data_IF_820559398335
#
_entry.id   IF_820559398335
#
_cell.length_a   1.000
_cell.length_b   1.000
_cell.length_c   1.000
_cell.angle_alpha   90.00
_cell.angle_beta   90.00
_cell.angle_gamma   90.00
#
_symmetry.space_group_name_H-M   'P 1'
#
loop_
_entity.id
_entity.type
_entity.pdbx_description
1 polymer ?
#
# COMPACT_ATOMS: atom_id res chain seq x y z
N UNK A 1 13.14 -16.05 -20.77
CA UNK A 1 12.98 -17.35 -19.45
C UNK A 1 10.99 -16.46 -19.31
N UNK A 2 10.07 -17.29 -19.87
CA UNK A 2 8.81 -16.88 -19.21
C UNK A 2 8.42 -17.21 -17.88
N UNK A 3 8.50 -16.56 -17.14
CA UNK A 3 8.11 -16.54 -15.66
C UNK A 3 6.40 -16.28 -15.37
N UNK A 4 5.69 -16.78 -16.28
CA UNK A 4 4.75 -17.09 -16.02
C UNK A 4 3.94 -17.50 -13.88
N UNK A 5 3.24 -16.69 -13.65
CA UNK A 5 2.92 -16.48 -12.32
C UNK A 5 1.87 -17.76 -12.22
N UNK A 6 1.72 -18.62 -11.61
CA UNK A 6 0.71 -19.59 -11.30
C UNK A 6 -0.70 -19.32 -10.62
N UNK A 7 -1.89 -18.67 -11.52
CA UNK A 7 -3.35 -18.80 -10.89
C UNK A 7 -4.30 -18.85 -10.29
N UNK A 8 -4.83 -18.20 -9.69
CA UNK A 8 -6.27 -18.48 -9.27
C UNK A 8 -6.65 -18.99 -8.02
N UNK A 9 -5.92 -18.14 -6.97
CA UNK A 9 -6.62 -17.95 -5.25
C UNK A 9 -8.26 -18.53 -5.67
N UNK A 10 -9.05 -19.30 -6.35
CA UNK A 10 -10.42 -19.35 -5.99
C UNK A 10 -10.46 -21.28 -5.76
N UNK A 11 -9.58 -21.90 -5.02
CA UNK A 11 -9.81 -23.18 -4.94
C UNK A 11 -10.08 -23.11 -3.14
N UNK A 12 -10.93 -22.47 -2.59
CA UNK A 12 -11.82 -22.84 -1.43
C UNK A 12 -13.12 -22.74 -1.02
N UNK A 13 -14.24 -23.03 -2.13
CA UNK A 13 -15.58 -23.69 -1.32
C UNK A 13 -16.46 -23.85 -2.39
N UNK A 14 -16.15 -25.46 -2.44
CA UNK A 14 -16.72 -26.23 -3.09
C UNK A 14 -16.21 -27.90 -2.53
N UNK A 15 -17.12 -28.57 -1.11
CA UNK A 15 -17.49 -29.62 -1.29
C UNK A 15 -18.62 -29.96 -0.26
N UNK A 16 -19.48 -30.34 -0.38
CA UNK A 16 -20.15 -31.09 0.88
C UNK A 16 -21.96 -30.11 1.38
N UNK A 17 -22.86 -30.77 0.43
CA UNK A 17 -24.01 -31.07 1.19
C UNK A 17 -25.52 -31.47 0.04
N UNK A 18 -25.06 -32.65 -0.79
CA UNK A 18 -26.19 -32.25 -1.14
C UNK A 18 -26.80 -33.69 -1.04
N UNK A 19 -28.38 -33.56 -1.17
CA UNK A 19 -29.32 -34.73 -0.44
C UNK A 19 -30.31 -34.85 0.87
N UNK A 20 -31.15 -33.99 0.70
CA UNK A 20 -32.57 -35.57 1.30
C UNK A 20 -33.73 -34.45 1.15
N UNK A 21 -34.39 -35.32 0.36
CA UNK A 21 -35.98 -35.59 -0.35
C UNK A 21 -36.82 -33.89 -0.30
N UNK A 22 -37.20 -34.45 -1.75
CA UNK A 22 -38.71 -34.25 -2.29
C UNK A 22 -39.88 -34.58 -0.77
N UNK A 23 -41.22 -33.85 -0.29
CA UNK A 23 -42.30 -34.31 -0.61
C UNK A 23 -42.84 -33.07 0.03
N UNK A 24 -44.26 -32.96 -1.00
CA UNK A 24 -45.48 -32.20 -0.74
C UNK A 24 -45.55 -31.09 -0.70
N UNK A 25 -46.43 -31.26 -1.91
CA UNK A 25 -47.52 -29.95 -2.31
C UNK A 25 -48.89 -30.46 -1.41
N UNK A 26 -49.21 -29.39 -0.80
CA UNK A 26 -50.88 -29.78 -0.59
C UNK A 26 -51.02 -28.25 0.58
N UNK A 27 -51.99 -27.37 -0.47
CA UNK A 27 -52.96 -26.42 1.49
C UNK A 27 -52.69 -24.94 1.09
N UNK A 28 -53.50 -24.18 1.63
CA UNK A 28 -54.68 -23.87 0.65
C UNK A 28 -54.61 -22.10 0.54
N UNK A 29 -54.95 -21.53 -0.37
CA UNK A 29 -56.23 -20.95 -0.55
C UNK A 29 -57.55 -20.94 -1.58
N UNK A 30 -58.50 -20.76 -0.94
CA UNK A 30 -59.79 -20.86 -2.20
C UNK A 30 -60.61 -19.94 -1.89
N UNK A 31 -61.35 -19.13 -2.95
CA UNK A 31 -62.32 -18.47 -2.91
C UNK A 31 -62.22 -17.33 -3.32
N UNK A 32 -62.35 -16.43 -4.64
CA UNK A 32 -63.09 -16.90 -5.11
C UNK A 32 -63.16 -15.85 -6.36
N UNK A 33 -63.57 -16.35 -7.96
CA UNK A 33 -64.60 -15.56 -9.01
C UNK A 33 -64.44 -14.09 -9.14
N UNK A 34 -64.74 -13.94 -10.32
CA UNK A 34 -65.03 -14.63 -11.92
C UNK A 34 -64.71 -13.91 -13.12
N UNK A 35 -63.95 -14.33 -13.87
CA UNK A 35 -64.02 -13.48 -15.66
C UNK A 35 -64.21 -12.67 -16.09
N UNK A 36 -63.91 -11.86 -16.62
CA UNK A 36 -64.28 -12.72 -18.48
C UNK A 36 -62.94 -11.75 -19.35
N UNK A 37 -62.37 -12.78 -19.98
CA UNK A 37 -61.60 -11.91 -21.25
C UNK A 37 -62.21 -10.48 -22.08
N UNK A 38 -60.92 -9.58 -22.59
CA UNK A 38 -61.21 -9.58 -24.23
C UNK A 38 -60.73 -7.68 -24.77
N UNK A 39 -59.28 -8.49 -25.09
CA UNK A 39 -59.51 -7.07 -26.13
C UNK A 39 -59.93 -6.27 -26.89
N UNK A 40 -59.98 -5.28 -28.00
CA UNK A 40 -58.72 -5.13 -28.44
C UNK A 40 -58.33 -3.31 -28.50
N UNK A 41 -57.13 -3.37 -29.28
CA UNK A 41 -56.27 -1.95 -29.76
C UNK A 41 -56.93 -1.18 -31.09
N UNK A 42 -57.44 0.00 -30.66
CA UNK A 42 -57.23 0.57 -31.91
C UNK A 42 -56.11 2.02 -32.32
N UNK A 43 -55.81 2.68 -33.39
CA UNK A 43 -55.01 3.91 -33.50
C UNK A 43 -55.83 5.33 -33.81
N UNK A 44 -55.58 6.12 -34.06
CA UNK A 44 -55.94 7.76 -34.69
C UNK A 44 -56.66 8.62 -33.83
N UNK A 45 -56.90 9.71 -34.44
CA UNK A 45 -56.21 10.13 -34.97
C UNK A 45 -56.53 11.86 -34.38
N UNK A 46 -55.53 12.73 -35.34
CA UNK A 46 -55.49 14.20 -34.61
C UNK A 46 -56.78 15.15 -35.03
N UNK A 47 -57.22 16.25 -33.95
CA UNK A 47 -57.81 17.00 -34.84
C UNK A 47 -57.25 18.39 -33.61
N UNK A 48 -57.16 19.62 -34.36
CA UNK A 48 -57.18 20.94 -33.37
C UNK A 48 -57.50 21.91 -33.42
N UNK A 49 -57.64 23.06 -32.25
CA UNK A 49 -58.70 23.89 -32.00
C UNK A 49 -58.09 25.01 -31.70
N UNK A 50 -57.86 26.24 -31.93
CA UNK A 50 -57.19 27.56 -32.02
C UNK A 50 -58.16 28.06 -30.61
N UNK A 51 -56.80 28.51 -29.58
CA UNK A 51 -57.41 29.70 -28.46
C UNK A 51 -56.61 30.96 -28.92
N UNK A 52 -57.09 32.02 -28.60
CA UNK A 52 -56.54 33.24 -28.67
C UNK A 52 -56.30 33.77 -27.70
N UNK A 53 -54.60 34.72 -27.63
CA UNK A 53 -54.29 35.53 -26.62
C UNK A 53 -55.01 36.19 -25.77
N UNK A 54 -54.64 36.88 -24.66
CA UNK A 54 -54.31 37.89 -24.23
C UNK A 54 -53.25 38.28 -23.10
N UNK A 55 -52.75 40.03 -23.36
CA UNK A 55 -51.59 40.26 -23.02
C UNK A 55 -51.12 40.93 -21.53
N UNK A 56 -50.27 40.26 -21.40
CA UNK A 56 -49.28 41.23 -20.29
C UNK A 56 -49.45 41.93 -19.02
N UNK A 57 -49.00 41.14 -18.12
CA UNK A 57 -48.60 42.00 -16.25
C UNK A 57 -48.43 41.43 -15.28
N UNK A 58 -46.96 41.62 -14.96
CA UNK A 58 -46.23 41.54 -13.84
C UNK A 58 -47.19 40.76 -12.69
N UNK A 59 -45.57 39.96 -12.32
CA UNK A 59 -45.04 39.69 -10.97
C UNK A 59 -43.57 38.75 -10.51
N UNK A 60 -42.72 39.62 -10.59
CA UNK A 60 -41.06 39.18 -10.04
C UNK A 60 -41.29 38.24 -8.39
N UNK A 61 -41.07 37.13 -8.78
CA UNK A 61 -40.34 36.34 -7.58
C UNK A 61 -39.53 35.02 -7.86
N UNK A 62 -38.47 35.75 -8.35
CA UNK A 62 -37.27 34.40 -8.65
C UNK A 62 -37.04 33.95 -7.19
N UNK A 63 -37.19 33.08 -7.01
CA UNK A 63 -36.18 31.79 -5.73
C UNK A 63 -35.28 31.85 -6.06
N UNK A 64 -34.29 32.58 -5.93
CA UNK A 64 -32.93 31.84 -5.76
C UNK A 64 -32.84 31.18 -4.72
N UNK A 65 -33.53 30.12 -4.34
CA UNK A 65 -32.79 29.14 -3.26
C UNK A 65 -31.21 28.36 -4.15
N UNK A 66 -30.36 29.42 -3.27
CA UNK A 66 -28.89 28.64 -3.17
C UNK A 66 -28.73 27.77 -2.34
N UNK A 67 -29.35 26.54 -2.71
CA UNK A 67 -28.92 25.25 -2.12
C UNK A 67 -27.36 25.05 -2.37
N UNK A 68 -26.56 25.47 -1.54
CA UNK A 68 -25.47 24.93 -1.10
C UNK A 68 -25.70 23.32 -1.20
N UNK A 69 -25.48 23.04 -2.75
CA UNK A 69 -24.94 21.07 -3.02
C UNK A 69 -23.95 20.69 -1.65
N UNK A 70 -24.37 19.54 -0.91
CA UNK A 70 -23.49 19.20 -0.06
C UNK A 70 -21.87 18.76 -0.32
N UNK A 71 -20.79 19.42 -0.30
CA UNK A 71 -20.32 18.62 -0.73
C UNK A 71 -19.78 16.84 -0.35
N UNK A 72 -20.13 16.06 -1.24
CA UNK A 72 -19.98 14.43 -1.33
C UNK A 72 -18.88 14.37 -0.77
N UNK A 73 -18.21 14.26 0.52
CA UNK A 73 -16.56 13.69 0.67
C UNK A 73 -16.74 12.56 0.04
N UNK A 74 -15.78 12.34 -0.97
CA UNK A 74 -15.68 11.71 -2.04
C UNK A 74 -14.75 10.23 -0.66
N UNK A 75 -15.88 9.53 -0.85
CA UNK A 75 -15.60 7.88 0.15
C UNK A 75 -13.94 7.60 0.08
N UNK A 76 -13.53 7.30 1.39
CA UNK A 76 -12.18 6.25 1.45
C UNK A 76 -12.02 5.23 0.70
N UNK A 77 -11.73 5.24 -0.54
CA UNK A 77 -11.70 3.85 -1.54
C UNK A 77 -10.88 2.57 -1.36
N UNK A 78 -10.22 2.31 -0.31
CA UNK A 78 -8.96 1.92 -0.13
C UNK A 78 -9.26 1.19 1.48
N UNK A 79 -8.82 -0.41 1.52
CA UNK A 79 -9.72 -1.29 2.36
C UNK A 79 -8.86 -1.03 3.72
N UNK A 80 -8.12 -0.28 4.14
CA UNK A 80 -7.72 0.17 5.48
C UNK A 80 -8.56 1.62 6.15
N UNK A 81 -9.01 1.84 6.80
CA UNK A 81 -9.40 3.30 7.48
C UNK A 81 -8.35 4.63 7.60
N UNK A 82 -8.43 5.42 6.87
CA UNK A 82 -7.56 6.82 7.38
C UNK A 82 -7.04 7.67 8.28
N UNK A 83 -8.06 7.07 9.00
CA UNK A 83 -7.79 7.51 10.60
C UNK A 83 -6.92 6.54 11.02
N UNK A 84 -6.77 5.30 10.89
CA UNK A 84 -5.89 4.06 11.37
C UNK A 84 -4.79 4.33 10.72
N UNK A 85 -4.10 4.90 9.69
CA UNK A 85 -2.61 4.97 9.40
C UNK A 85 -1.98 5.69 10.36
N UNK A 86 -0.79 4.79 10.58
CA UNK A 86 0.19 5.15 11.20
C UNK A 86 0.47 6.27 11.29
N UNK A 87 0.78 7.27 11.87
CA UNK A 87 2.01 8.64 11.93
C UNK A 87 3.36 8.30 12.81
N UNK A 88 4.28 9.45 12.46
CA UNK A 88 6.08 9.08 12.88
C UNK A 88 6.65 10.11 12.63
N UNK A 89 7.41 10.13 13.45
CA UNK A 89 8.20 11.47 12.98
C UNK A 89 9.47 11.43 13.27
N UNK A 90 10.20 11.58 12.21
CA UNK A 90 11.71 11.10 11.40
C UNK A 90 12.32 12.47 12.16
N UNK A 91 13.18 11.78 12.43
CA UNK A 91 14.37 12.97 13.53
C UNK A 91 15.10 13.33 12.79
N UNK A 92 16.18 14.30 12.97
CA UNK A 92 17.19 14.32 12.14
C UNK A 92 18.78 14.16 12.93
N UNK A 93 19.66 12.87 12.39
CA UNK A 93 20.37 12.43 13.20
C UNK A 93 21.54 13.33 13.92
N UNK A 94 22.19 13.42 14.53
CA UNK A 94 23.02 13.90 15.70
C UNK A 94 24.38 14.04 14.81
N UNK A 95 24.72 12.90 14.00
CA UNK A 95 25.64 12.58 13.42
C UNK A 95 25.58 11.91 11.81
N UNK A 96 26.47 11.95 11.03
CA UNK A 96 26.36 10.44 10.11
C UNK A 96 26.40 9.13 10.29
N UNK A 97 25.25 8.33 10.30
CA UNK A 97 25.28 6.91 10.60
C UNK A 97 26.08 6.00 9.70
N UNK A 98 27.13 5.41 10.18
CA UNK A 98 27.58 4.47 9.72
C UNK A 98 26.99 2.72 9.54
N UNK A 99 26.28 2.95 7.92
CA UNK A 99 25.85 1.75 7.58
C UNK A 99 26.57 0.56 7.89
N UNK A 100 26.34 -0.69 9.19
CA UNK A 100 27.10 -1.62 9.23
C UNK A 100 26.16 -2.61 10.09
N UNK A 101 25.44 -2.30 10.19
CA UNK A 101 23.52 -3.11 10.49
C UNK A 101 23.43 -3.41 12.07
N UNK A 102 24.50 -2.66 12.67
CA UNK A 102 24.57 -2.99 14.29
C UNK A 102 23.12 -2.14 14.82
N UNK A 103 22.75 -1.10 14.33
CA UNK A 103 22.02 -0.07 15.08
C UNK A 103 22.59 0.16 16.36
N UNK A 104 23.72 0.57 16.55
CA UNK A 104 23.90 0.35 17.95
C UNK A 104 24.23 1.84 18.36
N UNK A 105 24.76 2.61 17.25
CA UNK A 105 24.69 4.74 17.93
C UNK A 105 23.53 4.70 18.99
N UNK A 106 24.49 6.15 19.05
CA UNK A 106 23.64 6.72 19.84
C UNK A 106 22.18 7.17 19.25
N UNK A 107 22.36 7.53 17.89
CA UNK A 107 21.19 7.97 17.29
C UNK A 107 19.81 6.75 16.92
N UNK A 108 20.44 5.60 16.98
CA UNK A 108 19.38 4.46 16.73
C UNK A 108 18.68 4.36 18.27
N UNK A 109 19.76 4.50 19.41
CA UNK A 109 18.88 4.03 20.55
C UNK A 109 18.15 4.93 20.89
N UNK A 110 18.66 6.29 20.69
CA UNK A 110 17.52 7.68 21.28
C UNK A 110 16.12 7.26 19.76
N UNK A 111 16.00 6.96 19.09
CA UNK A 111 14.89 6.96 17.87
C UNK A 111 13.95 6.32 18.39
N UNK A 112 13.11 6.91 18.55
CA UNK A 112 11.28 6.12 18.53
C UNK A 112 10.89 5.08 17.35
N UNK A 113 11.05 3.95 17.99
CA UNK A 113 10.83 2.46 17.25
C UNK A 113 9.32 2.63 17.09
N UNK A 114 8.93 1.88 15.74
CA UNK A 114 7.44 1.76 15.23
C UNK A 114 7.05 1.10 16.77
N UNK A 115 5.56 0.75 16.96
CA UNK A 115 4.76 0.01 17.20
C UNK A 115 5.33 -1.77 16.19
N UNK A 116 4.97 -3.21 17.33
CA UNK A 116 5.58 -4.26 16.75
C UNK A 116 4.60 -4.11 15.24
N UNK A 117 5.18 -4.56 14.36
CA UNK A 117 4.32 -4.51 12.95
C UNK A 117 3.07 -5.40 13.18
N UNK A 118 2.38 -5.02 12.14
CA UNK A 118 0.87 -6.03 12.70
C UNK A 118 0.49 -6.86 11.16
N UNK A 119 -0.30 -7.68 11.30
CA UNK A 119 -0.85 -8.53 10.23
C UNK A 119 -1.45 -7.59 9.25
N UNK A 120 -0.43 -7.93 7.78
CA UNK A 120 -1.38 -6.65 6.73
C UNK A 120 -2.41 -6.72 6.18
N UNK A 121 -3.24 -7.66 6.88
CA UNK A 121 -5.14 -7.74 6.90
C UNK A 121 -5.48 -7.14 7.74
N UNK A 122 -5.92 -8.35 8.59
CA UNK A 122 -6.18 -7.99 10.03
C UNK A 122 -5.30 -6.75 10.89
N UNK A 123 -4.65 -6.55 10.91
CA UNK A 123 -3.65 -5.72 11.61
C UNK A 123 -3.68 -6.66 13.36
N UNK A 124 -3.79 -7.90 13.39
CA UNK A 124 -3.26 -8.24 14.41
C UNK A 124 -1.62 -8.63 14.89
N UNK A 125 -0.91 -7.95 16.03
CA UNK A 125 0.26 -8.29 16.21
C UNK A 125 0.99 -9.38 15.55
N UNK A 126 2.14 -8.94 14.73
CA UNK A 126 2.73 -10.30 14.22
C UNK A 126 3.65 -11.29 15.50
N UNK A 127 3.61 -12.73 15.19
CA UNK A 127 3.62 -13.13 16.66
C UNK A 127 5.74 -13.22 17.00
N UNK A 128 6.61 -12.88 16.10
CA UNK A 128 7.93 -12.13 16.46
C UNK A 128 7.96 -10.49 16.37
N UNK A 129 8.45 -10.14 17.04
CA UNK A 129 8.74 -8.48 16.87
C UNK A 129 9.27 -7.98 15.95
N UNK A 130 8.68 -7.03 15.05
CA UNK A 130 9.41 -6.46 14.16
C UNK A 130 8.79 -4.83 14.28
N UNK A 131 10.35 -4.09 14.12
CA UNK A 131 10.37 -2.64 14.37
C UNK A 131 11.23 -1.93 13.28
N UNK A 132 10.51 -0.99 13.28
CA UNK A 132 11.79 -0.07 12.10
C UNK A 132 11.55 1.53 12.99
N UNK A 133 12.62 2.33 12.63
CA UNK A 133 12.64 3.09 12.58
C UNK A 133 13.19 4.40 11.96
N UNK A 134 13.27 5.54 11.27
CA UNK A 134 13.81 6.64 10.60
C UNK A 134 13.86 7.76 10.80
N UNK A 135 15.13 8.13 10.32
CA UNK A 135 15.79 9.36 10.76
C UNK A 135 16.60 10.01 9.19
N UNK A 136 17.31 11.46 9.47
CA UNK A 136 17.66 11.33 8.63
C UNK A 136 18.60 12.88 8.64
N UNK A 137 19.40 13.08 7.69
CA UNK A 137 20.15 14.34 7.84
C UNK A 137 19.87 15.25 6.35
N UNK A 138 21.03 16.01 5.75
CA UNK A 138 20.79 16.76 4.95
C UNK A 138 21.42 16.06 3.45
N UNK A 139 21.88 14.87 3.73
CA UNK A 139 21.99 14.29 2.93
C UNK A 139 21.49 12.36 2.18
N UNK A 140 21.31 12.27 3.41
CA UNK A 140 20.58 10.72 3.46
C UNK A 140 19.19 11.00 4.22
N UNK A 141 18.36 9.42 4.12
CA UNK A 141 17.13 8.95 4.69
C UNK A 141 18.02 8.21 5.33
N UNK A 142 17.90 7.63 6.37
CA UNK A 142 17.93 6.33 7.29
C UNK A 142 17.22 5.61 7.79
N UNK A 143 16.87 4.08 7.48
CA UNK A 143 16.02 3.42 7.97
C UNK A 143 16.68 2.42 8.68
N UNK A 144 16.40 1.70 9.80
CA UNK A 144 16.63 0.61 11.03
C UNK A 144 15.68 -0.09 11.14
N UNK A 145 16.30 -0.79 10.66
CA UNK A 145 15.00 -2.65 11.42
C UNK A 145 15.71 -3.37 12.49
N UNK A 146 14.86 -3.66 13.31
CA UNK A 146 14.63 -4.74 13.89
C UNK A 146 14.07 -5.85 14.21
N UNK A 147 14.73 -6.59 13.81
CA UNK A 147 13.98 -8.20 13.48
C UNK A 147 14.19 -9.76 14.14
N UNK A 148 12.67 -10.16 15.31
CA UNK A 148 12.86 -11.09 16.15
C UNK A 148 13.07 -12.07 14.98
N UNK A 149 13.68 -13.41 15.04
CA UNK A 149 13.78 -14.17 14.14
C UNK A 149 14.24 -15.61 14.69
N UNK A 150 13.44 -16.36 15.30
CA UNK A 150 14.07 -17.09 15.90
C UNK A 150 14.99 -18.36 14.99
N UNK A 151 14.39 -18.49 14.43
CA UNK A 151 15.27 -19.85 13.28
C UNK A 151 15.71 -18.61 11.85
N UNK A 152 16.54 -18.01 12.02
CA UNK A 152 16.94 -17.03 10.94
C UNK A 152 17.44 -17.74 9.91
N UNK A 153 16.67 -17.63 8.67
CA UNK A 153 16.58 -18.52 7.47
C UNK A 153 16.60 -17.33 6.10
N UNK A 154 18.05 -17.35 5.22
CA UNK A 154 17.48 -17.07 3.62
C UNK A 154 18.60 -17.87 3.16
N UNK A 155 17.90 -18.12 1.77
CA UNK A 155 18.25 -18.97 0.67
C UNK A 155 18.77 -18.49 -0.82
N UNK A 156 18.37 -17.38 -0.86
CA UNK A 156 18.40 -16.41 -2.03
C UNK A 156 19.53 -15.46 -1.73
N UNK A 157 20.44 -15.70 -2.84
CA UNK A 157 21.86 -14.93 -2.70
C UNK A 157 22.23 -14.25 -4.45
N UNK A 158 21.27 -13.56 -4.93
CA UNK A 158 21.13 -13.14 -6.45
C UNK A 158 20.38 -11.78 -6.01
N UNK A 159 21.20 -10.67 -5.92
CA UNK A 159 20.21 -9.32 -6.82
C UNK A 159 18.72 -9.72 -7.36
N UNK A 160 18.19 -9.06 -7.24
CA UNK A 160 16.94 -8.89 -7.92
C UNK A 160 15.92 -10.21 -8.07
N UNK A 161 16.44 -11.49 -6.75
CA UNK A 161 15.62 -12.60 -6.64
C UNK A 161 14.31 -12.29 -6.01
N UNK A 162 13.40 -12.97 -5.98
CA UNK A 162 12.20 -12.42 -5.82
C UNK A 162 12.17 -12.83 -3.99
N UNK A 163 12.72 -12.16 -3.02
CA UNK A 163 12.75 -12.35 -1.83
C UNK A 163 11.69 -12.50 -0.77
N UNK A 164 10.40 -12.02 -1.66
CA UNK A 164 9.40 -12.38 -1.11
C UNK A 164 8.73 -13.89 -0.58
N UNK A 165 10.08 -14.67 -1.00
CA UNK A 165 10.21 -16.05 -0.61
C UNK A 165 11.30 -16.40 0.40
N UNK A 166 11.94 -15.58 0.83
CA UNK A 166 12.56 -15.79 1.71
C UNK A 166 12.02 -14.61 3.40
N UNK A 167 12.41 -15.19 4.59
CA UNK A 167 11.94 -14.12 5.38
C UNK A 167 12.86 -12.33 5.26
N UNK A 168 12.08 -11.52 5.12
CA UNK A 168 12.38 -10.26 4.31
C UNK A 168 11.94 -9.20 5.34
N UNK A 169 12.69 -8.04 4.94
CA UNK A 169 11.81 -6.90 5.51
C UNK A 169 12.18 -5.63 4.09
N UNK A 170 11.23 -4.86 4.03
CA UNK A 170 10.47 -4.43 3.05
C UNK A 170 10.27 -2.50 3.01
N UNK A 171 10.43 -2.01 2.38
CA UNK A 171 10.58 -0.42 2.52
C UNK A 171 9.98 0.41 0.94
N UNK A 172 8.93 0.55 1.08
CA UNK A 172 8.44 1.44 0.30
C UNK A 172 8.45 3.50 0.47
N UNK A 173 8.83 3.85 -0.23
CA UNK A 173 8.52 5.45 -0.56
C UNK A 173 7.81 5.75 -1.63
N UNK A 174 7.39 6.15 -1.58
CA UNK A 174 6.14 7.03 -2.21
C UNK A 174 6.36 8.52 -2.29
N UNK A 175 6.25 8.92 -3.90
CA UNK A 175 5.92 9.84 -4.10
C UNK A 175 4.80 10.18 -4.75
N UNK A 176 4.39 11.57 -5.69
CA UNK A 176 2.83 11.67 -5.92
C UNK A 176 2.61 10.88 -6.87
N UNK A 177 3.37 10.26 -8.15
CA UNK A 177 2.76 9.93 -9.03
C UNK A 177 3.62 8.53 -9.69
N UNK A 178 4.61 7.77 -8.40
CA UNK A 178 5.58 7.13 -8.78
C UNK A 178 5.54 6.42 -7.09
N UNK A 179 6.63 5.35 -7.01
CA UNK A 179 6.49 4.94 -5.79
C UNK A 179 7.99 3.82 -6.06
N UNK A 180 9.07 3.80 -4.87
CA UNK A 180 10.04 2.83 -4.96
C UNK A 180 9.70 1.61 -3.85
N UNK A 181 10.29 0.45 -4.34
CA UNK A 181 10.00 -1.03 -3.70
C UNK A 181 11.51 -1.43 -3.39
N UNK A 182 11.76 -1.74 -2.09
CA UNK A 182 13.01 -2.32 -1.70
C UNK A 182 13.11 -3.29 -0.89
N UNK A 183 13.35 -4.52 -0.83
CA UNK A 183 13.19 -5.91 -0.10
C UNK A 183 14.90 -6.19 0.47
N UNK A 184 14.92 -6.64 1.53
CA UNK A 184 16.28 -7.30 1.76
C UNK A 184 15.83 -8.33 2.72
N UNK A 185 16.75 -9.21 2.19
CA UNK A 185 16.68 -10.77 3.09
C UNK A 185 18.19 -10.89 4.41
N UNK A 186 17.91 -11.85 5.38
CA UNK A 186 19.21 -12.13 6.36
C UNK A 186 20.52 -12.15 5.62
N UNK A 187 21.03 -12.41 4.37
CA UNK A 187 21.96 -12.82 3.95
C UNK A 187 22.36 -11.04 3.20
N UNK A 188 21.85 -10.01 3.42
CA UNK A 188 21.82 -8.80 2.77
C UNK A 188 21.42 -9.03 1.34
N UNK A 189 20.54 -10.49 0.51
CA UNK A 189 20.69 -10.26 -1.01
C UNK A 189 19.09 -8.95 -1.41
N UNK A 190 19.54 -7.92 -2.43
CA UNK A 190 18.29 -6.98 -2.17
C UNK A 190 17.50 -7.22 -3.53
N UNK A 191 16.57 -6.60 -3.70
CA UNK A 191 15.51 -6.84 -4.48
C UNK A 191 14.72 -5.32 -4.71
N UNK A 192 15.05 -4.69 -5.80
CA UNK A 192 14.35 -3.06 -5.87
C UNK A 192 13.39 -3.32 -7.63
N UNK A 193 12.22 -2.43 -7.33
CA UNK A 193 11.36 -2.19 -8.08
C UNK A 193 11.27 -0.28 -8.23
N UNK A 194 10.94 0.22 -9.40
CA UNK A 194 10.22 1.26 -9.56
C UNK A 194 8.78 1.29 -10.12
N UNK A 195 7.74 1.53 -9.49
CA UNK A 195 6.74 1.86 -10.59
C UNK A 195 6.26 2.97 -10.53
N UNK A 196 5.39 3.39 -11.77
CA UNK A 196 5.02 4.83 -12.32
C UNK A 196 3.73 4.35 -12.52
N UNK A 197 2.65 5.49 -12.14
CA UNK A 197 1.43 4.89 -12.62
C UNK A 197 1.05 5.57 -14.02
N UNK A 198 0.75 4.83 -14.83
CA UNK A 198 0.84 4.31 -16.34
C UNK A 198 -0.23 6.11 -16.85
N UNK A 199 -1.01 6.56 -16.11
CA UNK A 199 -1.85 7.80 -16.20
C UNK A 199 -0.88 9.25 -16.37
N UNK A 200 -0.36 8.72 -15.26
CA UNK A 200 0.56 9.93 -14.87
C UNK A 200 2.16 9.86 -15.77
N UNK A 201 2.45 9.05 -16.66
CA UNK A 201 3.58 8.83 -17.30
C UNK A 201 4.18 10.02 -18.23
N UNK A 202 3.60 10.58 -18.41
CA UNK A 202 3.63 11.29 -19.79
C UNK A 202 3.74 13.12 -18.76
N UNK A 203 2.89 13.38 -18.01
CA UNK A 203 2.27 14.52 -17.73
C UNK A 203 3.06 14.58 -16.31
N UNK A 204 3.74 13.58 -15.93
CA UNK A 204 4.48 14.07 -14.63
C UNK A 204 5.77 13.71 -15.30
N UNK A 205 6.35 13.86 -16.89
CA UNK A 205 7.43 14.04 -17.22
C UNK A 205 8.59 12.82 -17.48
N UNK A 206 7.72 11.58 -16.82
CA UNK A 206 8.80 10.82 -16.75
C UNK A 206 9.58 9.86 -18.29
N UNK A 207 8.35 10.44 -19.49
CA UNK A 207 8.69 10.32 -20.61
C UNK A 207 10.17 11.10 -21.38
N UNK A 208 9.94 11.70 -20.70
CA UNK A 208 11.44 12.29 -20.85
C UNK A 208 12.87 11.90 -20.21
N UNK A 209 13.13 11.14 -19.02
CA UNK A 209 13.68 10.82 -18.38
C UNK A 209 14.25 9.07 -19.00
N UNK A 210 15.69 8.99 -20.06
CA UNK A 210 16.57 7.77 -20.34
C UNK A 210 16.11 7.05 -19.32
N UNK A 211 16.44 6.78 -18.02
CA UNK A 211 16.12 5.90 -16.96
C UNK A 211 15.00 4.97 -16.71
N UNK A 212 13.92 5.58 -17.55
CA UNK A 212 12.24 5.00 -17.54
C UNK A 212 11.67 4.73 -18.94
N UNK A 213 13.01 4.83 -19.91
CA UNK A 213 12.52 4.53 -20.95
C UNK A 213 11.91 2.91 -20.74
N UNK A 214 10.90 2.88 -21.28
CA UNK A 214 9.57 1.21 -21.54
C UNK A 214 9.75 0.32 -22.18
N UNK A 215 11.00 0.49 -22.64
CA UNK A 215 11.63 -0.61 -24.05
C UNK A 215 12.64 -1.44 -23.01
N UNK A 216 13.16 -0.99 -21.93
CA UNK A 216 14.23 -1.74 -21.45
C UNK A 216 13.87 -3.29 -20.68
N UNK A 217 14.51 -3.89 -20.60
CA UNK A 217 14.91 -5.29 -20.17
C UNK A 217 13.77 -4.95 -18.60
N UNK A 218 13.25 -5.54 -18.07
CA UNK A 218 12.62 -5.58 -17.31
C UNK A 218 11.26 -5.25 -17.29
N UNK A 219 10.98 -4.25 -17.77
CA UNK A 219 9.67 -3.52 -17.64
C UNK A 219 8.25 -3.77 -18.29
N UNK A 220 7.39 -3.49 -17.76
CA UNK A 220 6.16 -4.13 -17.55
C UNK A 220 5.38 -3.89 -16.81
N UNK A 221 3.81 -4.00 -17.20
CA UNK A 221 2.22 -3.26 -16.73
C UNK A 221 2.26 -3.93 -15.06
N UNK A 222 1.55 -3.73 -14.29
CA UNK A 222 1.70 -4.06 -12.76
C UNK A 222 0.33 -3.48 -12.56
N UNK A 223 -0.70 -4.41 -12.45
CA UNK A 223 -1.98 -4.19 -12.36
C UNK A 223 -1.87 -3.89 -10.15
N UNK A 224 -1.23 -4.38 -9.22
CA UNK A 224 -0.92 -4.91 -8.27
C UNK A 224 -1.35 -5.92 -7.71
N UNK A 225 -1.08 -6.90 -6.30
CA UNK A 225 -1.21 -8.26 -5.99
C UNK A 225 -2.55 -8.44 -5.51
N UNK A 226 -2.93 -8.11 -4.61
CA UNK A 226 -4.42 -8.30 -3.94
C UNK A 226 -5.46 -7.09 -3.92
N UNK A 227 -4.62 -5.69 -4.53
CA UNK A 227 -5.53 -4.66 -4.53
C UNK A 227 -5.36 -4.11 -6.16
N UNK A 228 -6.24 -5.00 -7.09
CA UNK A 228 -6.04 -5.09 -8.44
C UNK A 228 -6.74 -3.88 -9.02
N UNK A 229 -7.62 -2.93 -8.38
CA UNK A 229 -8.50 -2.59 -9.23
C UNK A 229 -8.63 -1.11 -8.90
N UNK A 230 -6.68 -0.23 -8.79
CA UNK A 230 -6.44 0.67 -8.06
C UNK A 230 -6.96 1.91 -8.58
N UNK A 231 -7.82 3.07 -7.98
CA UNK A 231 -8.30 3.97 -8.86
C UNK A 231 -7.90 4.89 -9.55
N UNK A 232 -6.49 4.92 -9.41
CA UNK A 232 -5.18 5.40 -10.45
C UNK A 232 -4.97 4.51 -11.83
N UNK A 233 -5.47 3.54 -11.91
CA UNK A 233 -5.16 2.50 -12.88
C UNK A 233 -4.23 2.07 -12.33
N UNK A 234 -3.41 1.07 -13.49
CA UNK A 234 -2.31 0.00 -13.36
C UNK A 234 -1.17 1.15 -13.13
N UNK A 235 0.28 0.23 -13.26
CA UNK A 235 1.24 1.03 -13.37
C UNK A 235 2.18 0.50 -14.33
N UNK A 236 3.34 1.20 -14.58
CA UNK A 236 4.55 0.79 -15.05
C UNK A 236 5.48 0.12 -13.97
N UNK A 237 6.08 -1.35 -13.77
CA UNK A 237 7.08 -1.55 -12.96
C UNK A 237 8.38 -1.79 -13.89
N UNK A 238 9.27 -1.41 -13.25
CA UNK A 238 10.91 -1.19 -13.50
C UNK A 238 11.54 -2.33 -12.87
N UNK A 239 11.76 -3.78 -12.73
CA UNK A 239 12.11 -4.64 -11.91
C UNK A 239 14.05 -4.32 -12.26
N UNK A 240 14.58 -3.84 -12.88
CA UNK A 240 16.04 -4.46 -13.11
C UNK A 240 16.20 -2.89 -12.73
N UNK A 241 15.97 -2.23 -11.43
CA UNK A 241 15.83 -0.48 -10.72
C UNK A 241 17.44 -1.09 -9.92
N UNK A 242 17.82 -0.18 -10.31
CA UNK A 242 18.84 0.14 -9.41
C UNK A 242 19.28 1.69 -8.33
N UNK A 243 18.46 2.08 -7.20
CA UNK A 243 18.61 3.30 -6.64
C UNK A 243 20.33 3.63 -6.39
N UNK A 244 20.64 4.81 -7.09
CA UNK A 244 21.78 4.65 -7.12
C UNK A 244 22.07 5.77 -5.99
N UNK A 245 23.33 4.90 -5.35
CA UNK A 245 24.34 5.77 -3.80
C UNK A 245 23.74 4.75 -2.99
N UNK A 246 22.54 3.96 -2.70
CA UNK A 246 21.54 2.89 -1.80
C UNK A 246 23.24 1.89 -0.82
N UNK A 247 23.19 2.18 0.44
CA UNK A 247 24.48 1.39 0.90
C UNK A 247 23.13 0.82 1.99
N UNK A 248 23.50 -0.51 2.07
CA UNK A 248 22.32 -1.23 3.04
C UNK A 248 23.58 -2.24 4.06
N UNK A 249 23.22 -2.50 5.09
CA UNK A 249 24.14 -3.70 6.17
C UNK A 249 22.97 -4.65 7.01
N UNK A 250 23.03 -5.63 7.02
CA UNK A 250 22.75 -6.79 7.97
C UNK A 250 24.01 -7.35 8.93
N UNK A 251 23.17 -7.10 10.17
CA UNK A 251 23.93 -8.02 11.24
C UNK A 251 23.07 -8.84 11.80
N UNK A 252 23.73 -10.12 11.72
CA UNK A 252 22.86 -11.60 11.99
C UNK A 252 23.09 -11.39 13.97
N UNK A 253 22.07 -12.02 14.62
CA UNK A 253 22.61 -12.03 16.07
C UNK A 253 21.69 -14.07 16.14
N UNK A 254 22.87 -14.57 15.80
CA UNK A 254 22.31 -15.50 15.52
C UNK A 254 23.35 -16.80 14.65
N UNK A 255 22.61 -17.75 14.06
CA UNK A 255 23.41 -18.20 12.88
C UNK A 255 22.37 -18.80 11.60
N UNK A 256 22.71 -18.56 10.81
CA UNK A 256 21.43 -18.71 9.50
C UNK A 256 21.53 -19.93 8.91
N UNK A 257 20.32 -20.52 8.84
CA UNK A 257 20.11 -21.80 8.22
C UNK A 257 20.46 -22.99 9.27
N UNK A 258 20.56 -23.21 10.46
CA UNK A 258 20.70 -23.43 11.57
C UNK A 258 19.71 -23.62 12.58
N UNK A 259 18.59 -24.60 12.41
CA UNK A 259 17.49 -24.47 12.85
C UNK A 259 17.68 -26.00 14.30
N UNK A 260 19.14 -25.68 14.90
CA UNK A 260 19.55 -26.81 15.95
C UNK A 260 19.46 -25.88 17.41
N UNK A 261 19.74 -24.53 16.92
CA UNK A 261 19.32 -23.45 18.03
C UNK A 261 18.60 -22.52 17.73
N UNK A 262 18.82 -21.36 18.87
CA UNK A 262 17.59 -20.42 18.51
C UNK A 262 18.09 -19.21 18.56
N UNK A 263 18.33 -18.50 17.57
CA UNK A 263 18.38 -16.73 17.55
C UNK A 263 17.74 -16.27 18.10
N UNK A 264 17.84 -14.84 18.16
CA UNK A 264 17.85 -13.35 18.17
C UNK A 264 16.80 -12.68 17.84
N UNK A 265 17.50 -13.26 16.02
CA UNK A 265 17.38 -12.29 14.93
C UNK A 265 18.06 -11.60 14.08
N UNK A 266 17.82 -10.55 13.64
CA UNK A 266 18.83 -10.05 12.79
C UNK A 266 17.95 -8.32 12.61
N UNK A 267 19.23 -7.44 12.12
CA UNK A 267 19.02 -6.38 12.03
C UNK A 267 19.50 -5.92 10.33
N UNK A 268 18.35 -4.52 10.08
CA UNK A 268 18.75 -4.32 8.88
C UNK A 268 18.93 -2.07 9.08
N UNK A 269 20.33 -2.32 8.22
CA UNK A 269 20.72 -1.02 8.26
C UNK A 269 20.48 -0.11 6.68
N UNK A 270 19.75 1.16 5.91
CA UNK A 270 19.40 1.63 5.14
C UNK A 270 19.91 2.96 5.16
N UNK A 271 20.58 2.87 3.95
CA UNK A 271 20.93 4.95 3.97
C UNK A 271 20.73 4.93 2.43
N UNK A 272 19.92 6.02 2.50
CA UNK A 272 19.64 6.63 0.71
C UNK A 272 19.66 7.67 0.62
N UNK A 273 20.47 8.10 -0.74
CA UNK A 273 20.70 9.38 -0.62
C UNK A 273 19.15 10.32 -1.19
N UNK A 274 19.19 11.57 -0.75
CA UNK A 274 18.26 12.27 -1.01
C UNK A 274 17.96 12.73 -2.30
N UNK A 275 18.87 12.93 -3.27
CA UNK A 275 19.51 12.85 -4.80
C UNK A 275 18.66 12.09 -5.19
N UNK A 276 18.53 10.66 -4.84
CA UNK A 276 18.43 9.22 -5.53
C UNK A 276 17.00 9.33 -5.52
N UNK A 277 16.23 10.15 -5.18
CA UNK A 277 14.80 9.61 -4.48
C UNK A 277 14.32 11.19 -5.72
N UNK A 278 15.07 11.87 -6.15
CA UNK A 278 14.75 12.90 -7.59
C UNK A 278 13.33 12.44 -8.23
N UNK A 279 13.74 11.10 -8.53
CA UNK A 279 12.26 11.25 -9.76
C UNK A 279 11.05 10.88 -8.54
N UNK A 280 11.01 10.55 -7.41
CA UNK A 280 9.76 10.74 -6.87
C UNK A 280 9.18 11.95 -6.52
N UNK A 281 10.37 13.04 -6.50
CA UNK A 281 10.10 14.31 -6.07
C UNK A 281 9.45 15.41 -7.17
N UNK A 282 9.99 14.97 -8.67
CA UNK A 282 9.95 16.06 -9.50
C UNK A 282 8.46 16.33 -10.02
N UNK A 283 7.82 15.37 -9.47
CA UNK A 283 6.18 15.49 -9.99
C UNK A 283 5.75 16.49 -9.35
N UNK A 284 5.93 16.49 -7.94
CA UNK A 284 5.15 17.89 -7.31
C UNK A 284 6.28 18.82 -6.43
N UNK A 285 7.49 18.62 -6.86
CA UNK A 285 8.77 19.46 -6.47
C UNK A 285 8.54 19.07 -5.20
N UNK A 286 8.54 18.09 -4.29
CA UNK A 286 8.95 17.85 -2.90
C UNK A 286 10.38 18.68 -2.74
N UNK A 287 10.59 18.92 -1.51
CA UNK A 287 12.30 19.16 -1.72
C UNK A 287 13.12 18.27 -0.83
N UNK A 288 13.92 18.04 -0.88
CA UNK A 288 15.38 16.90 -1.35
C UNK A 288 16.47 17.55 -0.73
N UNK A 289 16.74 17.37 0.77
CA UNK A 289 16.01 16.66 1.51
C UNK A 289 14.80 17.40 2.22
N UNK A 290 13.84 16.46 2.80
CA UNK A 290 12.08 17.16 3.10
C UNK A 290 12.86 18.43 4.13
N UNK A 291 11.51 19.29 4.15
CA UNK A 291 11.50 20.63 5.08
C UNK A 291 11.09 20.21 6.34
N UNK A 292 11.27 20.70 7.53
CA UNK A 292 10.35 20.38 8.81
C UNK A 292 9.31 20.75 8.22
N UNK A 293 8.24 19.67 8.80
CA UNK A 293 6.97 19.69 9.04
C UNK A 293 6.73 19.18 7.64
N UNK A 294 7.10 18.41 6.47
CA UNK A 294 6.78 17.92 5.31
C UNK A 294 6.72 16.81 5.60
N UNK A 295 5.54 16.02 4.89
CA UNK A 295 4.68 14.61 5.41
C UNK A 295 4.95 13.53 4.19
N UNK A 296 6.02 12.43 4.22
CA UNK A 296 5.73 11.79 2.88
C UNK A 296 5.55 10.42 3.46
N UNK A 297 5.07 9.85 2.60
CA UNK A 297 4.52 8.25 2.63
C UNK A 297 5.46 7.15 2.44
N UNK A 298 5.49 6.04 3.26
CA UNK A 298 6.42 5.11 3.32
C UNK A 298 5.82 3.82 3.53
N UNK A 299 6.46 2.80 3.46
CA UNK A 299 5.61 1.56 4.10
C UNK A 299 6.72 0.71 4.19
N UNK A 300 6.79 -0.24 5.57
CA UNK A 300 7.66 -0.78 5.88
C UNK A 300 6.76 -2.23 6.79
N UNK A 301 7.45 -2.98 5.86
CA UNK A 301 6.66 -4.60 5.85
C UNK A 301 7.82 -5.75 6.15
N UNK A 302 7.34 -6.57 6.36
CA UNK A 302 8.11 -7.97 6.50
C UNK A 302 7.19 -9.19 6.31
N UNK A 303 7.78 -9.99 5.30
CA UNK A 303 7.43 -11.62 4.66
C UNK A 303 7.80 -12.39 5.61
N UNK A 304 7.23 -13.35 6.22
CA UNK A 304 7.62 -14.01 7.34
C UNK A 304 6.96 -15.61 6.73
N UNK A 305 7.71 -16.66 5.99
CA UNK A 305 8.07 -18.04 5.36
C UNK A 305 7.20 -18.60 6.63
N UNK A 306 7.47 -18.25 7.84
CA UNK A 306 6.83 -19.31 9.18
C UNK A 306 5.31 -18.50 9.32
N UNK A 307 4.32 -19.46 9.54
CA UNK A 307 2.84 -19.06 10.02
C UNK A 307 2.80 -19.57 11.21
N UNK A 308 1.75 -18.96 12.30
CA UNK A 308 1.26 -19.26 13.10
C UNK A 308 0.06 -20.25 13.13
N UNK A 309 0.46 -21.86 13.55
CA UNK A 309 -0.25 -22.95 13.73
C UNK A 309 -1.51 -22.66 13.73
N UNK A 310 -2.73 -23.37 13.52
CA UNK A 310 -4.12 -22.80 13.50
C UNK A 310 -4.31 -23.08 15.29
N UNK A 311 -5.62 -22.20 15.49
CA UNK A 311 -6.65 -21.88 14.62
C UNK A 311 -6.11 -20.54 14.24
N UNK A 312 -4.59 -19.83 14.40
CA UNK A 312 -4.31 -18.30 14.00
C UNK A 312 -4.53 -18.47 12.45
N UNK A 313 -4.75 -16.92 12.02
CA UNK A 313 -4.92 -16.85 10.95
C UNK A 313 -3.87 -15.63 9.96
N UNK A 314 -2.48 -16.16 10.49
CA UNK A 314 -1.32 -15.47 9.68
C UNK A 314 -1.03 -15.30 8.74
N UNK A 315 -1.37 -14.44 7.37
CA UNK A 315 -1.23 -14.33 6.57
C UNK A 315 0.64 -14.70 5.93
N UNK A 316 1.25 -14.44 7.02
CA UNK A 316 2.84 -14.22 7.06
C UNK A 316 3.65 -12.98 6.33
N UNK A 317 2.29 -11.95 5.93
CA UNK A 317 3.09 -10.81 5.71
C UNK A 317 2.42 -9.40 7.14
N UNK A 318 3.48 -9.32 7.37
CA UNK A 318 3.01 -7.87 8.50
C UNK A 318 3.57 -7.06 8.31
N UNK A 319 3.40 -5.23 8.61
CA UNK A 319 3.70 -4.03 8.25
C UNK A 319 3.44 -3.38 9.70
N UNK A 320 4.03 -2.13 9.47
CA UNK A 320 3.82 -0.88 10.48
C UNK A 320 2.27 -0.46 10.52
N UNK A 321 1.87 -0.37 9.35
CA UNK A 321 0.76 -0.16 9.26
C UNK A 321 -0.04 -0.84 8.47
N UNK A 322 -1.39 -1.64 8.92
CA UNK A 322 -1.85 -2.69 7.77
C UNK A 322 -2.37 -2.25 6.67
N UNK A 323 -2.14 -2.84 5.44
CA UNK A 323 -3.32 -2.24 4.84
C UNK A 323 -5.05 -2.90 3.89
N UNK A 324 -5.03 -3.59 5.00
CA UNK A 324 -6.67 -4.16 4.78
C UNK A 324 -6.65 -5.62 3.77
N UNK A 325 -5.61 -5.76 3.28
CA UNK A 325 -5.47 -6.60 1.87
C UNK A 325 -3.59 -6.76 1.86
N UNK A 326 -4.19 -8.01 1.23
CA UNK A 326 -2.90 -8.82 0.77
C UNK A 326 -1.90 -7.85 -0.81
N UNK A 327 -1.94 -6.75 -0.35
CA UNK A 327 -0.92 -5.88 -1.10
C UNK A 327 0.08 -5.02 -0.19
N UNK A 328 1.24 -5.27 -0.50
CA UNK A 328 2.11 -3.69 0.32
C UNK A 328 2.04 -2.41 -0.81
N UNK A 329 1.78 -2.91 -1.96
CA UNK A 329 1.75 -1.75 -3.18
C UNK A 329 0.37 -1.06 -3.30
N UNK A 330 0.35 -0.33 -2.06
CA UNK A 330 -1.06 1.06 -1.64
C UNK A 330 -0.52 1.79 -1.49
N UNK A 331 0.54 2.95 -2.23
CA UNK A 331 1.04 3.94 -1.53
C UNK A 331 0.12 4.53 -0.95
N UNK A 332 -1.43 5.14 -0.47
CA UNK A 332 -2.19 5.80 0.04
C UNK A 332 -2.39 4.93 1.48
N UNK A 333 -1.90 3.76 1.76
CA UNK A 333 -2.14 3.24 2.99
C UNK A 333 -0.71 3.11 4.25
N UNK A 334 0.15 3.80 3.38
CA UNK A 334 1.28 3.64 4.38
C UNK A 334 1.46 5.10 5.28
N UNK A 335 2.33 4.18 6.05
CA UNK A 335 2.62 5.26 7.36
C UNK A 335 2.85 6.70 6.60
N UNK A 336 2.71 7.94 7.65
CA UNK A 336 3.07 8.80 7.30
C UNK A 336 3.78 9.72 8.06
N UNK A 337 5.06 9.78 7.50
CA UNK A 337 6.28 10.25 8.03
C UNK A 337 6.44 11.87 8.50
N UNK A 338 6.79 12.15 8.95
CA UNK A 338 6.84 13.72 8.93
C UNK A 338 8.45 14.05 9.80
N UNK A 339 8.64 14.78 8.64
CA UNK A 339 9.87 15.12 8.83
C UNK A 339 10.46 16.38 9.82
N UNK A 340 11.53 16.24 10.77
CA UNK A 340 11.56 17.25 11.97
C UNK A 340 12.89 17.60 11.95
N UNK A 341 13.22 19.11 12.31
CA UNK A 341 14.53 19.46 12.06
C UNK A 341 15.25 19.47 13.99
N UNK A 342 14.47 18.77 14.51
CA UNK A 342 14.62 18.62 15.87
C UNK A 342 15.57 17.16 15.91
N UNK A 343 16.88 17.77 16.46
CA UNK A 343 17.97 16.26 16.32
C UNK A 343 16.97 14.93 17.17
N UNK A 344 17.48 14.23 17.08
CA UNK A 344 17.09 12.77 17.72
C UNK A 344 17.15 12.62 19.35
N UNK A 345 17.07 12.42 20.40
CA UNK A 345 17.48 12.20 22.01
C UNK A 345 17.58 13.67 22.18
N UNK A 346 17.37 14.63 21.58
CA UNK A 346 16.97 15.91 22.29
C UNK A 346 15.18 16.06 23.07
N UNK A 347 15.73 16.62 24.87
CA UNK A 347 14.49 16.85 25.06
C UNK A 347 13.58 17.70 24.70
N UNK A 348 12.20 17.92 24.68
CA UNK A 348 11.53 18.52 23.94
C UNK A 348 11.22 19.92 25.02
N UNK A 349 12.09 21.03 24.67
CA UNK A 349 12.37 22.28 25.60
C UNK A 349 11.19 22.61 26.32
N UNK A 350 10.63 22.57 27.54
CA UNK A 350 9.97 23.27 27.93
C UNK A 350 9.62 24.68 27.68
N UNK A 351 9.16 24.91 26.35
CA UNK A 351 8.43 26.20 25.81
C UNK A 351 7.94 26.85 27.06
#
# INVERSE_FOLDING_TARGET
MNSEWPGDVTSFFREGWAAKCLSRWRRGLVAGSRRMDSTPTHRCEAEGGRARSPSVAHLVAALIACGAMPILAQSWPFPWPEDRIAEYTARRASSPIVVDGMLDEADWRAAERSPRFADLIGGHPGIHDTRAAVLWDDTYLYVGYWIEEPFVEATLTERDSPIYKNNDVELFIAGRDAYYEFEINSFGTIYEVYFIWEQAFESAGYARRPEFDRTRDGVRPFPGVGFKNHPRGPRIGYWNWDMPGLATAVHVDGTINDNRDRDRGWTVELRIPWKSLEPLAMPDGRALPPRDGDVWRMDFSRFNQYKEAPPAKDPGGWAWSPHGVWDSHVPELFPRVRFSTETVGSVPGKR
#
